data_IF_724660757613
#
_entry.id   IF_724660757613
#
_cell.length_a   1.000
_cell.length_b   1.000
_cell.length_c   1.000
_cell.angle_alpha   90.00
_cell.angle_beta   90.00
_cell.angle_gamma   90.00
#
_symmetry.space_group_name_H-M   'P 1'
#
loop_
_entity.id
_entity.type
_entity.pdbx_description
1 polymer ?
#
# COMPACT_ATOMS: atom_id res chain seq x y z
N UNK A 1 -1.30 -19.12 1.88
CA UNK A 1 -2.58 -19.50 2.72
C UNK A 1 -2.45 -20.42 3.04
N UNK A 2 -3.03 -20.53 4.94
CA UNK A 2 -3.68 -21.75 5.04
C UNK A 2 -5.23 -22.33 4.66
N UNK A 3 -5.36 -23.66 4.42
CA UNK A 3 -5.81 -23.90 3.92
C UNK A 3 -7.90 -23.76 3.89
N UNK A 4 -7.86 -22.65 4.56
CA UNK A 4 -9.03 -22.38 4.68
C UNK A 4 -9.19 -20.65 4.86
N UNK A 5 -8.74 -19.79 4.45
CA UNK A 5 -8.50 -18.52 4.14
C UNK A 5 -8.96 -18.18 2.74
N UNK A 6 -10.00 -17.81 2.98
CA UNK A 6 -10.68 -16.84 1.79
C UNK A 6 -10.25 -15.19 1.40
N UNK A 7 -9.52 -15.46 0.06
CA UNK A 7 -9.69 -13.71 -0.17
C UNK A 7 -10.84 -13.10 -1.31
N UNK A 8 -11.28 -12.46 -0.42
CA UNK A 8 -12.53 -11.51 -1.09
C UNK A 8 -12.34 -9.93 -1.99
N UNK A 9 -12.24 -10.22 -2.82
CA UNK A 9 -11.83 -8.48 -3.12
C UNK A 9 -13.42 -7.76 -3.61
N UNK A 10 -13.38 -6.47 -3.49
CA UNK A 10 -14.54 -5.74 -3.25
C UNK A 10 -14.36 -4.28 -4.08
N UNK A 11 -15.52 -4.26 -4.98
CA UNK A 11 -15.13 -3.42 -6.22
C UNK A 11 -16.30 -1.72 -5.47
N UNK A 12 -16.12 -1.57 -4.51
CA UNK A 12 -16.69 -0.40 -3.42
C UNK A 12 -16.30 -0.41 -2.04
N UNK A 13 -15.92 0.82 -1.34
CA UNK A 13 -15.79 0.67 0.11
C UNK A 13 -16.56 0.58 0.90
N UNK A 14 -18.16 0.43 0.53
CA UNK A 14 -19.34 0.22 1.32
C UNK A 14 -19.81 -0.97 1.21
N UNK A 15 -19.27 -2.08 0.37
CA UNK A 15 -18.99 -3.46 0.23
C UNK A 15 -18.42 -3.84 1.23
N UNK A 16 -16.98 -3.51 1.13
CA UNK A 16 -16.14 -4.16 2.33
C UNK A 16 -16.32 -3.57 3.83
N UNK A 17 -16.72 -2.61 3.46
CA UNK A 17 -17.18 -2.56 4.97
C UNK A 17 -18.65 -3.17 5.87
N UNK A 18 -19.20 -3.41 4.77
CA UNK A 18 -19.94 -4.55 4.72
C UNK A 18 -19.79 -5.82 5.47
N UNK A 19 -19.02 -6.13 4.73
CA UNK A 19 -18.18 -7.64 4.59
C UNK A 19 -17.43 -7.93 6.01
N UNK A 20 -16.68 -6.63 6.69
CA UNK A 20 -16.19 -6.34 7.81
C UNK A 20 -17.04 -7.02 8.95
N UNK A 21 -18.16 -7.02 9.09
CA UNK A 21 -19.59 -6.89 10.13
C UNK A 21 -19.92 -8.37 9.94
N UNK A 22 -19.35 -9.03 9.22
CA UNK A 22 -19.96 -10.60 8.84
C UNK A 22 -19.38 -11.52 9.69
N UNK A 23 -20.08 -12.05 10.34
CA UNK A 23 -19.24 -13.57 11.51
C UNK A 23 -19.36 -14.74 10.75
N UNK A 24 -20.85 -15.15 10.26
CA UNK A 24 -21.11 -16.01 9.97
C UNK A 24 -21.06 -16.31 8.36
N UNK A 25 -20.88 -17.52 7.37
CA UNK A 25 -21.05 -18.05 6.04
C UNK A 25 -21.51 -19.22 6.44
N UNK A 26 -22.92 -19.23 6.26
CA UNK A 26 -24.05 -20.39 6.41
C UNK A 26 -24.11 -20.35 8.31
N UNK A 27 -23.69 -21.80 8.43
CA UNK A 27 -23.79 -22.01 10.23
C UNK A 27 -22.29 -22.00 10.96
N UNK A 28 -21.31 -21.66 9.37
CA UNK A 28 -19.97 -21.49 9.72
C UNK A 28 -19.46 -19.79 10.74
N UNK A 29 -18.88 -20.04 11.48
CA UNK A 29 -18.51 -19.22 12.00
C UNK A 29 -17.34 -18.40 11.37
N UNK A 30 -17.00 -16.89 10.85
CA UNK A 30 -16.12 -16.94 10.14
C UNK A 30 -15.23 -15.11 10.80
N UNK A 31 -14.16 -15.48 10.73
CA UNK A 31 -13.65 -13.58 10.84
C UNK A 31 -13.13 -13.39 9.77
N UNK A 32 -13.57 -12.03 9.51
CA UNK A 32 -13.28 -11.30 8.08
C UNK A 32 -12.39 -10.39 8.80
N UNK A 33 -11.44 -9.17 8.06
CA UNK A 33 -10.28 -8.50 8.38
C UNK A 33 -9.33 -8.18 6.86
N UNK A 34 -9.19 -6.77 6.81
CA UNK A 34 -8.46 -6.64 5.86
C UNK A 34 -7.59 -7.05 5.68
N UNK A 35 -7.22 -7.04 4.38
CA UNK A 35 -5.82 -8.07 4.15
C UNK A 35 -4.30 -6.83 4.29
N UNK A 36 -3.53 -7.92 5.01
CA UNK A 36 -2.69 -6.93 5.36
C UNK A 36 -1.44 -6.44 4.47
N UNK A 37 -1.69 -7.22 3.29
CA UNK A 37 -0.57 -6.44 2.19
C UNK A 37 -0.89 -5.94 1.02
N UNK A 38 -2.86 -6.23 1.19
CA UNK A 38 -2.66 -6.37 -0.50
C UNK A 38 -3.83 -5.12 -0.55
N UNK A 39 -3.82 -4.24 0.34
CA UNK A 39 -4.91 -2.91 0.77
C UNK A 39 -3.68 -1.75 0.53
N UNK A 40 -2.22 -2.00 -0.03
CA UNK A 40 -1.58 -0.82 0.18
C UNK A 40 -1.00 -0.88 -1.78
N UNK A 41 -0.75 0.44 -2.15
CA UNK A 41 -0.44 0.07 -3.45
C UNK A 41 1.15 0.91 -3.10
N UNK A 42 2.18 0.56 -3.98
CA UNK A 42 3.38 1.27 -4.03
C UNK A 42 3.83 2.04 -5.63
N UNK A 43 4.86 2.33 -5.75
CA UNK A 43 5.07 3.47 -7.05
C UNK A 43 6.28 3.97 -6.28
N UNK A 44 7.39 4.38 -7.78
CA UNK A 44 8.63 4.80 -7.63
C UNK A 44 8.63 6.24 -8.20
N UNK A 45 8.86 7.38 -7.02
CA UNK A 45 9.14 8.54 -7.68
C UNK A 45 10.48 8.89 -7.79
N UNK A 46 10.55 10.22 -8.32
CA UNK A 46 12.32 10.14 -8.78
C UNK A 46 12.67 11.62 -9.51
N UNK A 47 13.23 12.63 -8.99
CA UNK A 47 13.42 13.65 -8.91
C UNK A 47 14.84 14.57 -8.24
N UNK A 48 15.70 15.04 -9.40
CA UNK A 48 16.87 15.37 -8.82
C UNK A 48 16.88 16.30 -7.41
N UNK A 49 15.97 17.01 -7.16
CA UNK A 49 15.61 17.78 -5.94
C UNK A 49 15.71 16.69 -4.89
N UNK A 50 15.42 15.79 -4.67
CA UNK A 50 15.03 14.40 -3.91
C UNK A 50 16.37 14.07 -3.31
N UNK A 51 17.38 14.27 -3.91
CA UNK A 51 18.66 13.68 -3.59
C UNK A 51 18.83 14.15 -2.43
N UNK A 52 18.60 15.17 -1.44
CA UNK A 52 18.68 15.94 -0.11
C UNK A 52 17.73 16.00 0.61
N UNK A 53 16.41 15.18 0.14
CA UNK A 53 15.32 15.46 0.92
C UNK A 53 15.13 13.52 1.88
N UNK A 54 15.15 13.80 3.25
CA UNK A 54 15.23 12.45 4.10
C UNK A 54 13.99 11.49 3.48
N UNK A 55 13.94 10.63 3.84
CA UNK A 55 12.97 9.54 4.33
C UNK A 55 11.57 9.99 4.92
N UNK A 56 11.68 10.72 5.97
CA UNK A 56 10.83 11.12 7.17
C UNK A 56 9.77 12.19 6.53
N UNK A 57 11.08 13.06 6.04
CA UNK A 57 10.45 14.81 5.51
C UNK A 57 9.59 14.05 3.95
N UNK A 58 9.78 13.35 3.58
CA UNK A 58 9.16 13.09 2.10
C UNK A 58 7.65 12.04 2.80
N UNK A 59 7.44 11.59 3.57
CA UNK A 59 6.35 11.11 4.12
C UNK A 59 5.65 11.96 4.83
N UNK A 60 6.36 13.17 5.29
CA UNK A 60 5.57 13.83 6.29
C UNK A 60 5.06 14.96 5.02
N UNK A 61 5.53 15.35 3.67
CA UNK A 61 5.02 16.16 3.00
C UNK A 61 3.95 15.66 2.07
N UNK A 62 3.94 14.15 1.64
CA UNK A 62 3.10 13.73 1.07
C UNK A 62 2.02 12.92 1.88
N UNK A 63 2.02 13.10 3.08
CA UNK A 63 0.86 12.29 4.14
C UNK A 63 -0.62 12.82 3.70
N UNK A 64 -0.73 13.77 3.69
CA UNK A 64 -2.12 14.35 2.78
C UNK A 64 -2.54 13.42 1.59
N UNK A 65 -1.70 12.96 0.17
CA UNK A 65 -1.77 12.38 -0.55
C UNK A 65 -2.12 10.64 -0.45
N UNK A 66 -2.00 10.39 1.14
CA UNK A 66 -2.46 8.79 1.67
C UNK A 66 -0.86 8.08 1.53
N UNK A 67 0.04 9.01 1.49
CA UNK A 67 1.59 8.10 1.71
C UNK A 67 1.76 7.75 2.99
N UNK A 68 2.46 6.61 3.53
CA UNK A 68 2.07 6.32 4.02
C UNK A 68 3.87 5.76 4.89
N UNK A 69 4.56 5.79 4.24
CA UNK A 69 5.81 4.83 3.67
C UNK A 69 6.64 5.61 2.71
N UNK A 70 8.10 6.01 2.34
CA UNK A 70 8.87 6.63 1.79
C UNK A 70 10.35 5.55 1.73
N UNK A 71 10.66 4.91 0.67
CA UNK A 71 12.13 4.71 1.03
C UNK A 71 13.01 4.66 -0.04
N UNK A 72 13.95 5.65 0.24
CA UNK A 72 15.24 5.64 -0.72
C UNK A 72 15.54 4.55 -1.25
N UNK A 73 15.63 4.82 -2.53
CA UNK A 73 16.43 3.52 -3.41
C UNK A 73 18.20 3.82 -3.07
N UNK A 74 19.12 3.14 -2.81
CA UNK A 74 20.49 3.10 -2.99
C UNK A 74 20.85 2.31 -3.76
N UNK A 75 22.00 2.83 -4.49
CA UNK A 75 23.12 2.20 -4.60
C UNK A 75 23.99 1.77 -4.25
N UNK A 76 24.67 0.35 -4.17
CA UNK A 76 25.54 -0.37 -3.61
C UNK A 76 26.91 -0.55 -4.42
N UNK A 77 27.90 -0.14 -4.55
CA UNK A 77 29.02 0.56 -5.84
C UNK A 77 30.45 0.23 -4.27
N UNK A 78 31.47 -0.35 -4.59
CA UNK A 78 32.78 -0.46 -4.22
C UNK A 78 32.50 -0.79 -2.77
N UNK A 79 31.51 -1.03 -1.97
CA UNK A 79 31.17 -1.44 -0.67
C UNK A 79 30.57 -0.13 0.06
N UNK A 80 30.61 1.05 -0.61
CA UNK A 80 29.87 2.47 -0.10
C UNK A 80 28.50 2.32 -0.43
N UNK A 81 27.09 2.85 0.32
CA UNK A 81 26.11 2.99 -0.27
C UNK A 81 26.10 4.41 -0.24
N UNK A 82 25.41 4.94 -1.91
CA UNK A 82 25.29 5.69 -2.70
C UNK A 82 23.83 6.07 -2.48
N UNK A 83 23.08 7.08 -2.19
CA UNK A 83 21.67 7.65 -2.12
C UNK A 83 21.47 8.01 -3.58
N UNK A 84 20.22 7.52 -4.35
CA UNK A 84 19.87 7.56 -5.31
C UNK A 84 18.89 8.72 -5.19
N UNK A 85 18.30 9.53 -6.27
CA UNK A 85 16.94 9.84 -6.53
C UNK A 85 15.59 9.66 -6.70
N UNK A 86 15.61 8.07 -6.26
CA UNK A 86 14.25 7.80 -6.89
C UNK A 86 13.91 6.94 -5.31
N UNK A 87 12.45 7.22 -4.57
CA UNK A 87 12.09 6.91 -3.41
C UNK A 87 10.56 5.90 -3.82
N UNK A 88 10.67 4.78 -3.48
CA UNK A 88 9.59 3.99 -3.37
C UNK A 88 8.34 4.28 -2.57
N UNK A 89 7.67 4.81 -2.59
CA UNK A 89 6.36 5.40 -2.00
C UNK A 89 5.04 4.63 -1.72
N UNK A 90 4.67 4.16 -0.68
CA UNK A 90 3.69 3.47 -0.10
C UNK A 90 2.64 3.86 0.28
N UNK A 91 1.13 4.06 -0.77
CA UNK A 91 -0.01 4.19 -0.75
C UNK A 91 -0.69 3.43 0.74
N UNK A 92 -1.33 4.06 1.36
CA UNK A 92 -2.70 3.88 2.25
C UNK A 92 -4.03 3.82 1.35
N UNK A 93 -3.46 3.21 -0.08
CA UNK A 93 -4.62 2.89 -0.80
C UNK A 93 -4.82 1.74 -1.77
N UNK A 94 -5.87 1.30 -2.36
CA UNK A 94 -5.38 -0.19 -3.28
C UNK A 94 -5.85 0.51 -4.48
N UNK A 95 -6.22 1.63 -4.70
CA UNK A 95 -5.87 2.33 -6.56
C UNK A 95 -4.20 3.57 -5.93
N UNK A 96 -3.45 3.05 -6.74
CA UNK A 96 -2.32 3.44 -7.51
C UNK A 96 -2.76 4.84 -7.70
N UNK A 97 -2.75 6.51 -6.78
CA UNK A 97 -2.85 8.03 -7.47
C UNK A 97 -2.83 7.84 -8.67
N UNK A 98 -3.12 8.68 -9.42
CA UNK A 98 -3.53 9.19 -10.50
C UNK A 98 -2.20 10.35 -11.06
N UNK A 99 -1.91 11.17 -9.68
CA UNK A 99 -1.09 12.35 -9.64
C UNK A 99 -0.49 12.38 -8.36
N UNK A 100 0.88 12.59 -7.84
CA UNK A 100 1.00 12.70 -7.43
C UNK A 100 1.97 14.23 -7.10
N UNK A 101 1.74 15.12 -6.10
CA UNK A 101 2.74 16.32 -5.98
C UNK A 101 3.36 16.51 -4.95
N UNK A 102 4.90 16.84 -4.83
CA UNK A 102 6.11 17.12 -3.75
C UNK A 102 5.87 18.78 -3.96
N UNK A 103 5.39 19.55 -3.17
CA UNK A 103 6.13 21.09 -3.63
C UNK A 103 5.17 21.37 -4.54
N UNK A 104 6.16 22.37 -5.82
CA UNK A 104 5.63 22.62 -6.84
C UNK A 104 5.84 21.35 -8.22
N UNK A 105 6.58 20.32 -7.57
CA UNK A 105 6.36 19.58 -8.76
C UNK A 105 5.25 18.29 -8.81
N UNK A 106 4.86 18.07 -9.91
CA UNK A 106 3.98 17.15 -10.63
C UNK A 106 4.12 16.24 -11.05
N UNK A 107 4.38 14.81 -10.74
CA UNK A 107 4.77 13.89 -10.95
C UNK A 107 3.32 12.79 -11.87
N UNK A 108 3.43 13.00 -13.24
CA UNK A 108 2.21 11.89 -13.39
C UNK A 108 2.76 10.15 -13.35
N UNK A 109 2.00 8.98 -13.07
CA UNK A 109 3.10 7.92 -12.42
C UNK A 109 3.95 7.59 -11.79
N UNK A 110 4.23 7.30 -10.51
CA UNK A 110 5.58 7.06 -9.90
C UNK A 110 5.07 5.47 -10.43
N UNK A 111 6.47 4.65 -10.96
CA UNK A 111 7.15 3.90 -11.82
C UNK A 111 7.10 2.67 -11.21
N UNK A 112 6.57 1.63 -11.69
CA UNK A 112 6.12 0.55 -11.14
C UNK A 112 5.51 0.45 -10.07
N UNK A 113 4.58 -0.36 -11.05
CA UNK A 113 2.68 -0.82 -10.24
C UNK A 113 2.77 -2.63 -9.49
N UNK A 114 2.10 -2.50 -7.99
CA UNK A 114 1.95 -3.85 -7.88
C UNK A 114 0.12 -3.44 -7.88
N UNK A 115 -0.48 -4.21 -8.36
CA UNK A 115 -1.92 -4.48 -8.40
C UNK A 115 -2.64 -4.40 -6.88
N UNK A 116 -2.93 -3.83 -6.17
CA UNK A 116 -3.58 -3.86 -5.31
C UNK A 116 -5.37 -4.12 -4.95
N UNK A 117 -6.26 -4.71 -5.04
CA UNK A 117 -7.44 -4.08 -4.97
C UNK A 117 -7.72 -4.59 -3.64
N UNK A 118 -8.84 -3.97 -2.83
CA UNK A 118 -9.48 -4.06 -1.95
C UNK A 118 -9.32 -5.04 -1.49
N UNK A 119 -9.25 -5.50 -0.85
CA UNK A 119 -8.85 -7.42 -0.68
C UNK A 119 -8.89 -7.54 0.82
N UNK A 120 -9.78 -8.61 0.98
CA UNK A 120 -10.22 -8.76 2.81
C UNK A 120 -9.68 -10.04 3.01
N UNK A 121 -9.18 -10.51 3.86
CA UNK A 121 -9.10 -12.30 4.21
C UNK A 121 -10.68 -12.60 5.30
N UNK A 122 -11.32 -13.51 4.63
CA UNK A 122 -12.03 -14.25 5.47
C UNK A 122 -11.49 -15.30 5.94
N UNK A 123 -11.23 -15.65 6.91
CA UNK A 123 -11.06 -16.99 7.83
C UNK A 123 -11.79 -17.77 8.75
N UNK A 124 -11.99 -18.97 8.79
CA UNK A 124 -12.82 -19.87 9.73
C UNK A 124 -12.47 -19.98 11.24
N UNK A 125 -13.18 -19.70 11.81
CA UNK A 125 -12.89 -19.60 13.26
C UNK A 125 -13.57 -21.34 14.08
N UNK A 126 -12.83 -22.61 13.50
CA UNK A 126 -13.23 -23.74 14.28
C UNK A 126 -12.82 -23.75 15.74
N UNK A 127 -14.03 -23.20 16.15
CA UNK A 127 -14.20 -23.80 17.76
C UNK A 127 -13.89 -25.18 18.15
N UNK A 128 -13.38 -25.71 18.57
CA UNK A 128 -13.28 -26.88 19.38
C UNK A 128 -13.69 -27.44 20.53
#
# INVERSE_FOLDING_TARGET
>A
MKSGDLLVESSSLKQSEQLLYITKFGDIPIKVSAHAYLNYTRGVMSNDEFLMVSDAEFVSELEAQKVIAALRITLKRDGQIIPTRHFILTFDTPVLPKKVTAGYMSCKYPTLHIKSCSLLQMSAIWVH
#
